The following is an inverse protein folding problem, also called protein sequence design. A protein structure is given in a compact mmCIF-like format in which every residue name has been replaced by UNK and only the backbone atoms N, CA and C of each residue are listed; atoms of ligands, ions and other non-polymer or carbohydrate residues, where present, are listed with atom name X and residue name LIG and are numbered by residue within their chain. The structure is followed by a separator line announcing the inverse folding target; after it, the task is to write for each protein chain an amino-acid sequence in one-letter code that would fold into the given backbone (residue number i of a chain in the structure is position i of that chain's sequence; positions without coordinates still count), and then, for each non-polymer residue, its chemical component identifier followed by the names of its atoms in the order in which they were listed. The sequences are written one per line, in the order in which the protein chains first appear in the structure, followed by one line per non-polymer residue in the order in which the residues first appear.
data_IF_223248903485
#
_entry.id   IF_223248903485
#
_cell.length_a   1.000
_cell.length_b   1.000
_cell.length_c   1.000
_cell.angle_alpha   90.00
_cell.angle_beta   90.00
_cell.angle_gamma   90.00
#
_symmetry.space_group_name_H-M   'P 1'
#
loop_
_entity.id
_entity.type
_entity.pdbx_description
1 polymer ?
#
# COMPACT_ATOMS: atom_id res chain seq x y z
N UNK A 1 -3.20 -10.79 18.32
CA UNK A 1 -3.09 -9.79 17.43
C UNK A 1 -3.79 -8.98 17.63
N UNK A 2 -4.75 -7.92 17.65
CA UNK A 2 -5.88 -7.02 17.56
C UNK A 2 -5.83 -6.17 15.66
N UNK A 3 -6.66 -7.44 15.07
CA UNK A 3 -6.75 -6.51 13.78
C UNK A 3 -8.42 -6.13 13.47
N UNK A 4 -8.45 -5.17 12.23
CA UNK A 4 -9.93 -5.57 11.71
C UNK A 4 -10.50 -6.28 11.42
N UNK A 5 -11.81 -6.39 12.07
CA UNK A 5 -12.95 -7.01 11.01
C UNK A 5 -12.82 -6.67 9.32
N UNK A 6 -13.58 -7.49 8.34
CA UNK A 6 -14.10 -6.36 6.90
C UNK A 6 -14.78 -6.06 7.00
N UNK A 7 -15.39 -4.95 7.86
CA UNK A 7 -16.56 -4.26 7.92
C UNK A 7 -15.64 -3.27 8.32
N UNK A 8 -14.67 -3.21 9.61
CA UNK A 8 -14.30 -1.68 9.79
C UNK A 8 -12.90 -1.30 8.83
N UNK A 9 -12.31 -2.58 7.91
CA UNK A 9 -10.95 -2.04 7.00
C UNK A 9 -12.12 -1.81 5.53
N UNK A 10 -13.16 -1.95 5.23
CA UNK A 10 -14.25 -1.74 4.51
C UNK A 10 -14.77 -0.14 4.68
N UNK A 11 -15.19 0.56 5.82
CA UNK A 11 -15.48 1.21 6.33
C UNK A 11 -14.27 2.49 5.90
N UNK A 12 -12.63 2.39 6.57
CA UNK A 12 -11.96 3.11 6.34
C UNK A 12 -11.45 3.39 5.21
N UNK A 13 -11.65 2.37 4.05
CA UNK A 13 -11.12 2.60 2.73
C UNK A 13 -12.03 3.16 2.14
N UNK A 14 -13.46 3.21 1.87
CA UNK A 14 -14.36 3.95 1.69
C UNK A 14 -14.14 5.26 2.23
N UNK A 15 -13.95 5.58 3.28
CA UNK A 15 -13.27 6.90 4.13
C UNK A 15 -12.30 7.66 3.07
N UNK A 16 -11.06 7.07 3.27
CA UNK A 16 -9.59 6.96 2.23
C UNK A 16 -10.12 7.33 1.04
N UNK A 17 -11.09 6.73 0.47
CA UNK A 17 -11.54 7.07 -1.28
C UNK A 17 -11.74 8.19 -1.07
N UNK A 18 -13.51 8.88 -0.66
CA UNK A 18 -13.30 10.02 -0.47
C UNK A 18 -13.04 11.41 0.28
N UNK A 19 -11.58 11.09 0.83
CA UNK A 19 -10.63 11.87 1.81
C UNK A 19 -9.59 12.22 0.58
N UNK A 20 -8.87 11.49 -0.08
CA UNK A 20 -8.01 11.74 -0.90
C UNK A 20 -7.60 10.63 -1.98
N UNK A 21 -7.80 10.44 -3.15
CA UNK A 21 -7.17 9.06 -3.44
C UNK A 21 -6.01 8.83 -3.84
N UNK A 22 -5.03 9.14 -3.42
CA UNK A 22 -3.36 9.19 -3.44
C UNK A 22 -3.50 8.41 -2.12
N UNK A 23 -3.99 8.52 -0.81
CA UNK A 23 -3.77 7.52 0.26
C UNK A 23 -4.50 6.28 0.54
N UNK A 24 -5.99 6.80 -0.81
CA UNK A 24 -6.63 5.13 -0.81
C UNK A 24 -5.95 4.12 -1.81
N UNK A 25 -4.80 4.81 -2.40
CA UNK A 25 -4.19 4.02 -3.47
C UNK A 25 -2.95 2.89 -1.84
N UNK A 26 -2.27 4.09 -1.43
CA UNK A 26 -1.31 3.20 -0.51
C UNK A 26 -2.11 2.55 0.76
N UNK A 27 -3.50 2.69 0.78
CA UNK A 27 -3.81 1.43 1.86
C UNK A 27 -4.69 0.41 1.65
N UNK A 28 -5.21 0.80 -0.04
CA UNK A 28 -5.72 -0.57 -0.41
C UNK A 28 -5.20 -1.32 -1.11
N UNK A 29 -3.63 -1.11 -1.33
CA UNK A 29 -2.41 -1.79 -1.94
C UNK A 29 -2.11 -2.72 -0.60
N UNK A 30 -1.70 -1.85 0.49
CA UNK A 30 -1.98 -2.28 2.23
C UNK A 30 -2.57 -4.02 1.69
N UNK A 31 -4.19 -3.36 1.96
CA UNK A 31 -5.46 -4.42 2.63
C UNK A 31 -5.10 -5.52 1.30
N UNK A 32 -4.99 -4.89 0.23
CA UNK A 32 -5.58 -6.27 -0.87
C UNK A 32 -4.30 -6.96 -1.27
N UNK A 33 -2.69 -6.59 -1.43
CA UNK A 33 -1.64 -7.21 -1.24
C UNK A 33 -0.86 -8.15 0.01
N UNK A 34 -1.01 -7.72 0.67
CA UNK A 34 -0.50 -7.47 1.65
C UNK A 34 0.99 -6.85 2.07
N UNK A 35 0.97 -6.07 1.13
CA UNK A 35 2.45 -5.51 0.83
C UNK A 35 3.00 -4.22 2.30
N UNK A 36 4.01 -4.42 2.69
CA UNK A 36 4.89 -3.65 3.68
C UNK A 36 4.32 -2.18 3.34
N UNK A 37 4.63 -0.94 3.92
CA UNK A 37 4.50 0.62 3.42
C UNK A 37 5.39 0.57 2.81
N UNK A 38 7.42 0.07 3.74
CA UNK A 38 7.95 0.66 2.58
C UNK A 38 8.02 -0.44 1.31
N UNK A 39 7.89 -1.19 1.00
CA UNK A 39 7.68 -2.25 -0.46
C UNK A 39 6.85 -1.06 -0.86
N UNK A 40 5.50 -0.92 -0.20
CA UNK A 40 4.26 0.31 -0.92
C UNK A 40 5.36 1.76 -1.67
N UNK A 41 5.93 2.10 -0.85
CA UNK A 41 6.57 3.39 -1.07
C UNK A 41 7.73 3.37 -2.13
N UNK A 42 8.36 2.23 -2.05
CA UNK A 42 9.43 2.00 -3.00
C UNK A 42 9.22 1.06 -4.40
N UNK A 43 7.67 1.29 -4.61
CA UNK A 43 7.31 0.53 -5.85
C UNK A 43 7.66 1.56 -7.55
N UNK A 44 8.00 1.24 -7.76
CA UNK A 44 8.15 1.80 -9.27
C UNK A 44 7.44 1.50 -10.27
N UNK A 45 6.92 1.98 -11.48
CA UNK A 45 6.26 1.52 -12.82
C UNK A 45 6.67 0.35 -13.36
N UNK A 46 7.93 0.70 -13.75
CA UNK A 46 8.74 -0.62 -14.10
C UNK A 46 8.43 -2.07 -13.73
N UNK A 47 8.03 -1.98 -12.38
CA UNK A 47 8.18 -3.02 -11.12
C UNK A 47 6.65 -3.93 -11.53
N UNK A 48 5.60 -3.27 -12.22
CA UNK A 48 4.24 -3.32 -12.38
C UNK A 48 3.90 -4.18 -14.21
N UNK A 49 3.44 -4.89 -13.70
CA UNK A 49 2.59 -5.39 -15.29
C UNK A 49 1.55 -5.94 -15.28
N UNK A 50 0.52 -4.43 -15.73
CA UNK A 50 -0.71 -4.59 -15.71
C UNK A 50 -1.61 -5.25 -16.84
N UNK A 51 -0.56 -5.77 -17.77
CA UNK A 51 -1.31 -6.75 -18.59
C UNK A 51 -1.35 -8.15 -17.84
N UNK A 52 -0.57 -8.82 -17.03
CA UNK A 52 -0.89 -10.32 -16.21
C UNK A 52 -1.53 -9.48 -14.57
N UNK A 53 -1.69 -8.52 -14.48
CA UNK A 53 -1.79 -7.56 -12.88
C UNK A 53 -1.33 -7.93 -11.78
N UNK A 54 0.37 -8.18 -12.42
CA UNK A 54 1.07 -8.60 -11.07
C UNK A 54 2.30 -7.37 -10.42
N UNK A 55 2.11 -7.08 -9.27
CA UNK A 55 3.31 -6.31 -9.03
C UNK A 55 4.73 -7.26 -8.41
N UNK A 56 5.86 -6.78 -9.04
CA UNK A 56 7.01 -7.47 -8.33
C UNK A 56 7.34 -6.59 -7.17
N UNK A 57 7.68 -7.25 -5.87
CA UNK A 57 8.13 -6.43 -4.82
C UNK A 57 9.93 -6.59 -5.01
N UNK A 58 10.98 -5.98 -5.58
CA UNK A 58 11.18 -5.54 -5.54
C UNK A 58 12.45 -4.89 -4.59
N UNK A 59 11.88 -3.97 -3.91
CA UNK A 59 12.74 -2.97 -3.13
C UNK A 59 11.87 -2.56 -1.77
N UNK A 60 12.43 -1.90 -0.85
CA UNK A 60 11.39 -1.46 0.42
C UNK A 60 12.07 -0.24 0.92
N UNK A 61 11.49 0.87 0.89
CA UNK A 61 11.99 2.26 1.75
C UNK A 61 12.10 2.19 3.18
N UNK A 62 13.72 1.91 3.66
CA UNK A 62 13.95 2.19 5.31
C UNK A 62 13.69 3.70 5.56
N UNK A 63 13.56 4.12 6.78
CA UNK A 63 13.96 4.95 7.63
C UNK A 63 14.71 4.66 8.82
N UNK A 64 15.90 5.84 8.86
CA UNK A 64 17.05 5.94 9.42
C UNK A 64 17.29 7.24 10.17
N UNK A 65 17.16 7.40 11.56
CA UNK A 65 17.25 8.22 12.01
C UNK A 65 16.33 9.52 11.23
N UNK A 66 15.41 9.70 10.75
CA UNK A 66 14.34 10.48 10.06
C UNK A 66 14.58 10.57 8.44
N UNK A 67 15.34 9.58 8.36
CA UNK A 67 16.02 9.86 6.58
C UNK A 67 16.06 8.49 6.12
N UNK A 68 14.88 8.97 5.01
CA UNK A 68 14.34 7.94 4.15
C UNK A 68 15.73 7.42 3.49
N UNK A 69 15.52 6.17 3.14
CA UNK A 69 17.10 4.90 1.97
C UNK A 69 16.17 4.13 1.50
#
# INVERSE_FOLDING_TARGET
MKTWSFEELQTFLNFAKKRNSFYYGIFAMAALTGMRKGEILGLREQDIDFANKKISVVRSVGEVKGIYI
#
